data_IF_583587286704
#
_entry.id   IF_583587286704
#
_cell.length_a   1.000
_cell.length_b   1.000
_cell.length_c   1.000
_cell.angle_alpha   90.00
_cell.angle_beta   90.00
_cell.angle_gamma   90.00
#
_symmetry.space_group_name_H-M   'P 1'
#
loop_
_entity.id
_entity.type
_entity.pdbx_description
1 polymer ?
#
# COMPACT_ATOMS: atom_id res chain seq x y z
N UNK A 1 -39.65 8.19 6.98
CA UNK A 1 -38.62 8.76 7.38
C UNK A 1 -38.27 9.73 6.47
N UNK A 2 -38.78 10.94 7.04
CA UNK A 2 -38.94 12.26 6.09
C UNK A 2 -37.55 12.91 5.82
N UNK A 3 -36.15 12.64 6.20
CA UNK A 3 -35.08 12.94 5.80
C UNK A 3 -33.85 11.82 5.51
N UNK A 4 -34.22 10.84 5.24
CA UNK A 4 -32.92 9.35 5.06
C UNK A 4 -32.17 10.18 4.57
N UNK A 5 -32.21 10.34 3.34
CA UNK A 5 -31.56 10.81 1.98
C UNK A 5 -30.43 11.93 2.16
N UNK A 6 -31.16 12.96 3.16
CA UNK A 6 -30.13 14.12 3.67
C UNK A 6 -28.91 13.69 4.57
N UNK A 7 -29.69 12.96 5.79
CA UNK A 7 -28.66 12.29 6.57
C UNK A 7 -27.52 11.35 5.98
N UNK A 8 -27.99 10.59 5.25
CA UNK A 8 -26.85 9.88 4.56
C UNK A 8 -26.08 10.56 3.68
N UNK A 9 -26.33 11.41 3.01
CA UNK A 9 -25.26 12.71 2.26
C UNK A 9 -24.14 13.43 3.15
N UNK A 10 -24.87 14.10 4.51
CA UNK A 10 -24.01 14.43 5.66
C UNK A 10 -22.80 13.50 5.78
N UNK A 11 -23.66 12.10 6.36
CA UNK A 11 -22.47 11.09 7.28
C UNK A 11 -21.45 10.86 5.58
N UNK A 12 -21.75 10.95 4.53
CA UNK A 12 -20.94 10.51 3.43
C UNK A 12 -19.72 11.60 3.37
N UNK A 13 -20.25 12.74 3.33
CA UNK A 13 -19.12 14.21 3.37
C UNK A 13 -18.55 13.96 4.55
N UNK A 14 -18.76 14.00 5.84
CA UNK A 14 -18.43 13.67 6.74
C UNK A 14 -17.59 13.04 6.84
N UNK A 15 -17.31 11.65 6.53
CA UNK A 15 -16.44 10.68 6.24
C UNK A 15 -15.59 10.96 4.98
N UNK A 16 -15.96 11.68 4.10
CA UNK A 16 -14.80 11.90 3.24
C UNK A 16 -13.84 13.37 3.48
N UNK A 17 -14.42 14.03 4.73
CA UNK A 17 -13.68 15.21 5.18
C UNK A 17 -12.68 14.89 6.25
N UNK A 18 -13.15 13.39 6.69
CA UNK A 18 -12.36 12.76 7.68
C UNK A 18 -11.21 11.80 7.20
N UNK A 19 -11.48 11.28 6.04
CA UNK A 19 -10.14 10.48 5.84
C UNK A 19 -8.94 10.99 5.36
N UNK A 20 -8.70 12.31 5.11
CA UNK A 20 -7.79 12.64 4.90
C UNK A 20 -6.62 12.95 6.47
N UNK A 21 -7.63 13.12 7.64
CA UNK A 21 -7.30 13.24 9.10
C UNK A 21 -7.02 11.90 9.86
N UNK A 22 -7.45 11.02 9.62
CA UNK A 22 -6.73 9.40 9.66
C UNK A 22 -5.28 9.07 9.64
N UNK A 23 -5.06 9.76 8.46
CA UNK A 23 -3.52 9.03 8.03
C UNK A 23 -2.95 10.19 7.93
N UNK A 24 -2.30 11.26 8.74
CA UNK A 24 -1.91 12.64 8.64
C UNK A 24 -0.27 12.55 8.48
N UNK A 25 0.34 11.27 8.73
CA UNK A 25 1.45 11.07 8.42
C UNK A 25 1.82 10.10 7.75
N UNK A 26 2.66 10.14 6.71
CA UNK A 26 3.01 9.24 5.80
C UNK A 26 4.32 9.19 5.63
N UNK A 27 5.30 7.97 5.61
CA UNK A 27 6.30 7.77 5.01
C UNK A 27 6.75 7.21 3.54
N UNK A 28 7.40 8.15 2.72
CA UNK A 28 7.91 7.43 1.21
C UNK A 28 8.55 5.88 1.36
N UNK A 29 7.48 4.84 0.79
CA UNK A 29 7.78 3.48 1.10
C UNK A 29 8.44 3.20 -0.71
N UNK A 30 9.53 2.56 -0.74
CA UNK A 30 9.99 2.32 -1.92
C UNK A 30 10.17 0.77 -2.32
N UNK A 31 8.90 0.15 -3.28
CA UNK A 31 9.17 -1.18 -3.49
C UNK A 31 9.56 -1.70 -4.44
N UNK A 32 10.79 -2.87 -4.75
CA UNK A 32 11.26 -3.43 -5.52
C UNK A 32 10.36 -5.40 -5.69
N UNK A 33 10.03 -5.26 -7.47
CA UNK A 33 9.64 -6.94 -7.03
C UNK A 33 10.89 -7.90 -8.24
N UNK A 34 10.49 -8.85 -8.03
CA UNK A 34 11.29 -9.95 -8.76
C UNK A 34 9.38 -10.91 -9.37
N UNK A 35 9.89 -11.13 -10.86
CA UNK A 35 8.96 -12.19 -11.25
C UNK A 35 9.11 -13.05 -11.35
N UNK A 36 8.07 -14.38 -11.98
CA UNK A 36 8.30 -15.50 -12.46
C UNK A 36 7.17 -16.38 -13.06
N UNK A 37 6.92 -17.07 -13.92
CA UNK A 37 5.37 -17.51 -14.49
C UNK A 37 5.28 -18.99 -13.24
N UNK A 38 6.13 -19.21 -12.45
CA UNK A 38 5.96 -20.12 -11.56
C UNK A 38 6.23 -19.73 -10.02
N UNK A 39 5.75 -20.29 -9.02
CA UNK A 39 6.28 -19.62 -7.44
C UNK A 39 7.57 -19.91 -7.05
N UNK A 40 8.24 -18.62 -7.09
CA UNK A 40 9.46 -18.77 -6.58
C UNK A 40 9.55 -18.99 -5.31
N UNK A 41 10.48 -19.84 -5.56
CA UNK A 41 10.77 -20.21 -3.51
C UNK A 41 11.72 -19.73 -2.86
N UNK A 42 11.54 -19.39 -1.21
CA UNK A 42 12.10 -18.47 -1.13
C UNK A 42 13.90 -18.23 -0.70
N UNK A 43 13.84 -19.77 -0.89
CA UNK A 43 15.51 -19.99 -0.98
C UNK A 43 16.51 -19.61 -2.01
N UNK A 44 15.39 -19.16 -3.11
CA UNK A 44 15.41 -18.93 -4.35
C UNK A 44 15.79 -17.28 -5.12
N UNK A 45 15.11 -16.19 -3.60
CA UNK A 45 15.16 -14.60 -3.96
C UNK A 45 16.35 -14.46 -3.50
N UNK A 46 17.71 -14.61 -3.14
CA UNK A 46 18.77 -13.76 -3.61
C UNK A 46 19.31 -13.99 -4.36
N UNK A 47 19.43 -14.56 -5.81
CA UNK A 47 19.91 -14.93 -7.09
C UNK A 47 18.44 -14.05 -8.03
N UNK A 48 17.51 -13.82 -7.89
CA UNK A 48 16.41 -13.05 -8.46
C UNK A 48 16.70 -11.89 -9.15
N UNK A 49 16.40 -11.01 -9.74
CA UNK A 49 16.57 -9.79 -10.83
C UNK A 49 15.20 -8.79 -10.13
N UNK A 50 16.17 -8.14 -9.18
CA UNK A 50 14.72 -7.16 -8.51
C UNK A 50 14.78 -5.93 -9.33
N UNK A 51 13.55 -5.46 -9.59
CA UNK A 51 13.43 -3.80 -10.32
C UNK A 51 12.31 -2.80 -9.77
N UNK A 52 12.74 -2.04 -9.61
CA UNK A 52 12.04 -1.05 -8.81
C UNK A 52 10.69 -0.93 -9.42
N UNK A 53 9.67 -0.80 -8.57
CA UNK A 53 7.86 -0.07 -9.25
C UNK A 53 7.67 0.89 -8.76
N UNK A 54 6.53 1.49 -9.14
CA UNK A 54 5.89 2.33 -8.58
C UNK A 54 4.28 2.27 -8.48
N UNK A 55 3.47 2.61 -7.97
CA UNK A 55 1.81 2.49 -7.65
C UNK A 55 1.70 2.69 -8.51
N UNK A 56 0.28 1.73 -9.05
CA UNK A 56 -0.10 1.66 -10.16
C UNK A 56 0.62 0.92 -11.70
N UNK A 57 1.76 0.41 -11.58
CA UNK A 57 2.43 0.16 -12.70
C UNK A 57 2.45 -1.44 -12.54
N UNK A 58 1.99 -1.73 -13.82
CA UNK A 58 2.04 -3.68 -14.06
C UNK A 58 3.28 -4.17 -13.62
N UNK A 59 3.18 -5.40 -12.35
CA UNK A 59 4.17 -6.20 -12.26
C UNK A 59 4.04 -7.40 -12.70
N UNK A 60 3.10 -7.53 -13.35
CA UNK A 60 3.37 -9.13 -14.03
C UNK A 60 2.19 -9.68 -14.74
N UNK A 61 2.04 -10.90 -15.13
CA UNK A 61 1.08 -11.31 -16.30
C UNK A 61 0.41 -12.04 -14.96
N UNK A 62 -0.72 -12.59 -16.30
CA UNK A 62 -1.89 -13.56 -15.45
C UNK A 62 -1.32 -15.01 -15.19
N UNK A 63 -1.63 -15.52 -13.46
CA UNK A 63 -1.15 -16.95 -13.08
C UNK A 63 0.52 -16.46 -12.73
N UNK A 64 1.16 -15.87 -13.02
CA UNK A 64 2.73 -15.33 -12.57
C UNK A 64 2.48 -15.08 -11.27
N UNK A 65 3.67 -15.69 -10.77
CA UNK A 65 4.12 -15.16 -8.99
C UNK A 65 5.17 -13.97 -8.86
N UNK A 66 4.89 -13.03 -8.04
CA UNK A 66 6.27 -12.18 -7.32
C UNK A 66 6.50 -12.24 -6.04
N UNK A 67 7.67 -11.54 -5.97
CA UNK A 67 7.99 -10.74 -4.45
C UNK A 67 8.34 -9.77 -4.35
N UNK A 68 7.57 -8.84 -3.10
CA UNK A 68 8.06 -7.90 -3.35
C UNK A 68 9.15 -7.37 -1.99
N UNK A 69 10.28 -6.41 -2.28
CA UNK A 69 10.49 -6.23 -0.98
C UNK A 69 10.23 -4.47 -1.20
N UNK A 70 9.69 -4.19 0.27
CA UNK A 70 9.20 -2.88 0.74
C UNK A 70 10.48 -2.40 1.92
N UNK A 71 10.69 -1.30 1.24
CA UNK A 71 11.94 -0.85 2.23
C UNK A 71 11.23 1.01 2.82
N UNK A 72 11.02 1.21 3.96
CA UNK A 72 10.30 2.69 4.49
C UNK A 72 11.43 3.35 5.25
N UNK A 73 11.84 4.39 4.87
CA UNK A 73 12.73 4.89 5.52
C UNK A 73 11.67 5.95 7.07
N UNK A 74 11.46 5.21 8.48
CA UNK A 74 10.35 5.95 9.04
C UNK A 74 11.14 7.53 9.73
N UNK A 75 10.76 8.53 9.66
CA UNK A 75 11.03 10.06 9.78
C UNK A 75 11.00 9.62 11.35
N UNK A 76 11.66 10.74 12.34
CA UNK A 76 11.89 10.74 13.94
C UNK A 76 10.96 11.25 14.02
N UNK A 77 9.75 11.99 13.36
CA UNK A 77 8.48 12.51 13.91
C UNK A 77 7.62 11.45 14.06
N UNK A 78 7.89 10.44 13.48
CA UNK A 78 6.70 8.96 13.38
C UNK A 78 7.31 8.06 15.07
N UNK A 79 8.32 8.62 15.50
CA UNK A 79 9.01 7.82 16.45
C UNK A 79 7.82 7.82 17.72
N UNK A 80 7.94 6.49 18.33
CA UNK A 80 7.18 6.09 19.38
C UNK A 80 5.95 5.74 19.09
N UNK A 81 5.22 5.82 17.43
CA UNK A 81 3.65 5.66 17.27
C UNK A 81 3.65 4.62 17.00
N UNK A 82 2.54 3.61 17.23
CA UNK A 82 2.02 2.63 16.11
C UNK A 82 1.71 3.05 14.44
N UNK A 83 2.65 2.16 13.86
CA UNK A 83 2.66 2.44 12.58
C UNK A 83 2.34 0.90 11.14
N UNK A 84 1.85 1.41 10.20
CA UNK A 84 0.87 0.30 9.46
C UNK A 84 1.52 0.31 8.30
N UNK A 85 1.84 -0.78 7.56
CA UNK A 85 2.05 -0.55 5.74
C UNK A 85 0.31 -0.52 5.48
N UNK A 86 -0.01 -0.01 4.38
CA UNK A 86 -1.74 0.19 3.91
C UNK A 86 -1.19 0.08 1.94
#
# INVERSE_FOLDING_TARGET
>A
MQNEKIHIERIRRLIERLQPLVHQHSADAHASFCYHDLPIPYTELESQNWRAIQCGEKWGELWGSAWFKVSVTIPSELAGKELALW
#
